data_IF_048878793159
#
_entry.id   IF_048878793159
#
_cell.length_a   1.000
_cell.length_b   1.000
_cell.length_c   1.000
_cell.angle_alpha   90.00
_cell.angle_beta   90.00
_cell.angle_gamma   90.00
#
_symmetry.space_group_name_H-M   'P 1'
#
loop_
_entity.id
_entity.type
_entity.pdbx_description
1 polymer ?
#
# COMPACT_ATOMS: atom_id res chain seq x y z
N UNK A 1 10.95 24.26 -11.97
CA UNK A 1 9.77 23.11 -11.43
C UNK A 1 8.46 22.79 -12.54
N UNK A 2 8.85 22.33 -13.26
CA UNK A 2 7.77 21.49 -14.00
C UNK A 2 8.27 19.52 -14.46
N UNK A 3 8.63 19.14 -13.37
CA UNK A 3 9.27 17.78 -13.66
C UNK A 3 8.11 17.04 -12.89
N UNK A 4 7.07 17.43 -12.08
CA UNK A 4 6.49 16.71 -11.08
C UNK A 4 4.92 16.14 -11.66
N UNK A 5 4.52 17.09 -12.25
CA UNK A 5 3.13 16.41 -12.69
C UNK A 5 3.50 15.27 -13.90
N UNK A 6 3.82 15.51 -14.75
CA UNK A 6 3.89 14.20 -15.43
C UNK A 6 4.59 12.86 -15.26
N UNK A 7 5.02 12.65 -14.31
CA UNK A 7 4.88 11.48 -13.74
C UNK A 7 4.03 10.72 -12.68
N UNK A 8 3.14 11.98 -11.83
CA UNK A 8 1.83 11.33 -11.44
C UNK A 8 0.75 11.43 -12.17
N UNK A 9 0.52 12.04 -13.51
CA UNK A 9 -0.53 11.61 -14.15
C UNK A 9 0.26 9.90 -14.99
N UNK A 10 1.24 10.21 -15.13
CA UNK A 10 1.59 8.52 -15.87
C UNK A 10 1.24 7.01 -14.69
N UNK A 11 1.35 7.61 -13.87
CA UNK A 11 1.37 6.32 -12.99
C UNK A 11 -0.67 6.08 -12.50
N UNK A 12 -0.89 6.73 -12.47
CA UNK A 12 -2.46 6.63 -11.99
C UNK A 12 -3.46 6.51 -13.59
N UNK A 13 -2.75 6.84 -14.59
CA UNK A 13 -3.62 6.63 -16.18
C UNK A 13 -3.24 4.95 -16.19
N UNK A 14 -1.76 4.57 -15.81
CA UNK A 14 -1.58 3.36 -16.11
C UNK A 14 -2.36 2.01 -15.25
N UNK A 15 -2.96 2.23 -13.92
CA UNK A 15 -3.68 1.92 -12.91
C UNK A 15 -4.85 2.08 -13.39
N UNK A 16 -5.38 2.94 -14.10
CA UNK A 16 -7.05 2.90 -14.08
C UNK A 16 -7.01 2.20 -15.49
N UNK A 17 -6.34 2.01 -16.39
CA UNK A 17 -6.42 1.12 -17.69
C UNK A 17 -5.99 -0.29 -17.26
N UNK A 18 -5.49 -0.66 -16.13
CA UNK A 18 -5.09 -2.01 -15.92
C UNK A 18 -6.16 -2.79 -15.10
N UNK A 19 -7.17 -1.60 -14.32
CA UNK A 19 -8.50 -1.99 -13.50
C UNK A 19 -9.43 -2.01 -14.58
N UNK A 20 -9.48 -1.66 -15.27
CA UNK A 20 -10.23 -1.86 -16.55
C UNK A 20 -10.15 -2.98 -17.28
N UNK A 21 -9.01 -3.39 -17.55
CA UNK A 21 -8.49 -4.75 -18.73
C UNK A 21 -8.67 -5.85 -17.49
N UNK A 22 -7.90 -6.24 -16.73
CA UNK A 22 -8.03 -7.31 -15.17
C UNK A 22 -7.62 -6.85 -13.87
N UNK A 23 -8.48 -6.21 -13.09
CA UNK A 23 -7.77 -5.96 -12.05
C UNK A 23 -7.30 -7.09 -11.46
N UNK A 24 -7.83 -8.43 -11.30
CA UNK A 24 -7.02 -9.74 -10.83
C UNK A 24 -5.42 -9.61 -10.95
N UNK A 25 -5.20 -9.80 -12.13
CA UNK A 25 -4.45 -10.45 -12.38
C UNK A 25 -3.22 -9.18 -12.14
N UNK A 26 -3.32 -7.81 -12.10
CA UNK A 26 -2.74 -6.91 -12.14
C UNK A 26 -2.41 -6.96 -10.51
N UNK A 27 -3.43 -6.83 -10.02
CA UNK A 27 -3.04 -6.84 -8.42
C UNK A 27 -2.21 -7.59 -7.84
N UNK A 28 -2.40 -8.66 -8.35
CA UNK A 28 -1.55 -10.05 -7.49
C UNK A 28 -1.30 -11.24 -9.04
N UNK A 29 -0.25 -10.51 -9.26
CA UNK A 29 0.67 -11.22 -10.68
C UNK A 29 1.25 -12.83 -10.70
N UNK A 30 1.14 -12.54 -9.25
CA UNK A 30 1.46 -14.57 -8.99
C UNK A 30 0.57 -15.47 -8.98
N UNK A 31 -1.16 -15.19 -9.37
CA UNK A 31 -1.97 -16.03 -9.63
C UNK A 31 -1.77 -16.63 -10.63
N UNK A 32 -1.91 -17.93 -10.95
CA UNK A 32 -1.71 -19.09 -11.44
C UNK A 32 -2.86 -19.41 -12.96
N UNK A 33 -4.22 -19.18 -12.11
CA UNK A 33 -4.89 -19.17 -12.87
C UNK A 33 -5.91 -17.88 -12.92
N UNK A 34 -6.74 -17.22 -13.36
CA UNK A 34 -7.36 -16.34 -13.82
C UNK A 34 -9.05 -16.69 -13.03
N UNK A 35 -9.11 -17.50 -11.84
CA UNK A 35 -10.40 -18.07 -10.78
C UNK A 35 -9.95 -16.73 -10.10
N UNK A 36 -11.27 -15.92 -10.03
CA UNK A 36 -11.38 -15.06 -8.84
C UNK A 36 -11.51 -15.69 -7.60
N UNK A 37 -11.77 -17.18 -7.26
CA UNK A 37 -11.86 -18.04 -5.74
C UNK A 37 -10.38 -17.74 -5.23
N UNK A 38 -10.01 -18.12 -5.93
CA UNK A 38 -7.92 -18.36 -5.72
C UNK A 38 -7.53 -16.77 -5.24
N UNK A 39 -8.14 -15.79 -6.01
CA UNK A 39 -7.65 -14.43 -5.51
C UNK A 39 -8.67 -13.69 -4.41
N UNK A 40 -9.76 -13.83 -3.82
CA UNK A 40 -9.87 -13.71 -2.91
C UNK A 40 -9.78 -14.61 -1.34
N UNK A 41 -9.34 -15.94 -1.77
CA UNK A 41 -8.48 -16.92 -1.13
C UNK A 41 -7.29 -16.44 -0.71
N UNK A 42 -6.18 -16.15 -1.48
CA UNK A 42 -5.26 -15.36 -1.41
C UNK A 42 -5.44 -14.32 -0.40
N UNK A 43 -5.91 -13.04 -0.82
CA UNK A 43 -6.53 -12.26 0.37
C UNK A 43 -6.68 -12.96 1.92
N UNK A 44 -8.06 -13.88 2.11
CA UNK A 44 -8.24 -13.83 3.43
C UNK A 44 -6.69 -14.81 4.12
N UNK A 45 -5.82 -15.42 3.01
CA UNK A 45 -4.41 -16.33 3.37
C UNK A 45 -3.73 -14.85 4.56
N UNK A 46 -3.47 -14.31 3.51
CA UNK A 46 -2.31 -12.88 3.73
C UNK A 46 -3.19 -12.23 4.97
N UNK A 47 -4.29 -11.86 5.04
CA UNK A 47 -5.16 -11.41 6.64
C UNK A 47 -4.97 -12.53 7.59
N UNK A 48 -5.02 -13.67 7.50
CA UNK A 48 -4.82 -14.52 9.01
C UNK A 48 -3.33 -14.81 8.94
N UNK A 49 -2.25 -14.73 7.98
CA UNK A 49 -0.93 -15.45 8.49
C UNK A 49 0.07 -13.81 7.96
N UNK A 50 -0.35 -13.22 8.31
CA UNK A 50 0.52 -11.72 8.22
C UNK A 50 -0.25 -10.62 8.72
N UNK A 51 -1.41 -10.50 8.96
CA UNK A 51 -1.54 -9.04 9.22
C UNK A 51 -3.03 -9.12 10.98
N UNK A 52 -3.15 -10.65 10.67
CA UNK A 52 -3.72 -10.30 12.27
C UNK A 52 -2.70 -10.80 13.69
N UNK A 53 -1.43 -11.56 12.76
CA UNK A 53 -0.23 -11.53 14.02
C UNK A 53 0.29 -10.82 14.36
N UNK A 54 0.66 -9.82 13.11
CA UNK A 54 1.10 -8.82 13.65
C UNK A 54 0.04 -7.43 14.47
N UNK A 55 -1.15 -7.33 14.56
CA UNK A 55 -2.06 -6.42 15.27
C UNK A 55 -1.59 -7.35 16.74
N UNK A 56 -2.14 -8.65 16.43
CA UNK A 56 -1.82 -9.06 17.80
C UNK A 56 -0.95 -9.07 18.91
N UNK A 57 0.15 -8.87 17.99
CA UNK A 57 2.05 -9.31 18.69
C UNK A 57 2.28 -7.67 19.04
N UNK A 58 1.50 -6.63 18.20
CA UNK A 58 1.60 -5.45 18.68
C UNK A 58 0.27 -4.75 19.44
N UNK A 59 -0.84 -5.75 19.95
CA UNK A 59 -1.79 -5.47 20.52
C UNK A 59 -2.60 -4.21 20.41
N UNK A 60 -2.40 -4.07 18.86
CA UNK A 60 -3.33 -2.82 17.91
C UNK A 60 -4.79 -3.21 18.36
N UNK A 61 -5.22 -1.42 18.69
CA UNK A 61 -6.34 -1.69 18.56
C UNK A 61 -7.77 -2.12 17.31
N UNK A 62 -8.90 -1.96 17.66
CA UNK A 62 -9.69 -2.88 16.18
C UNK A 62 -10.62 -1.71 16.28
N UNK A 63 -9.96 -0.46 16.47
CA UNK A 63 -10.79 1.14 15.92
C UNK A 63 -11.33 0.89 14.30
N UNK A 64 -10.14 1.29 14.03
CA UNK A 64 -10.45 2.30 12.35
C UNK A 64 -8.97 1.14 11.67
N UNK A 65 -8.98 0.73 10.79
CA UNK A 65 -8.04 0.24 9.75
C UNK A 65 -8.16 1.15 8.69
N UNK A 66 -6.56 0.85 7.93
CA UNK A 66 -6.83 2.18 6.58
C UNK A 66 -5.84 1.45 5.89
N UNK A 67 -6.26 0.91 4.65
CA UNK A 67 -5.50 0.33 2.80
C UNK A 67 -5.27 1.29 2.36
N UNK A 68 -3.80 1.77 2.35
CA UNK A 68 -3.52 2.56 1.23
C UNK A 68 -3.36 2.09 -0.05
N UNK A 69 -4.12 1.73 -1.50
CA UNK A 69 -3.55 0.56 -2.82
C UNK A 69 -4.74 -0.37 -2.27
N UNK A 70 -5.88 0.24 -1.93
CA UNK A 70 -6.77 -1.19 -1.75
C UNK A 70 -7.37 -2.20 -2.87
N UNK A 71 -7.14 -1.54 -3.95
CA UNK A 71 -7.84 -2.11 -5.03
C UNK A 71 -8.83 -2.48 -5.25
N UNK A 72 -9.05 -3.46 -5.67
CA UNK A 72 -10.82 -4.01 -5.22
C UNK A 72 -11.12 -4.51 -4.14
N UNK A 73 -10.31 -4.40 -2.90
CA UNK A 73 -10.72 -4.94 -1.31
C UNK A 73 -9.95 -6.25 -1.37
N UNK A 74 -9.19 -6.54 -1.75
CA UNK A 74 -8.62 -8.08 -1.52
C UNK A 74 -8.36 -8.48 -0.37
N UNK A 75 -7.43 -7.28 0.54
CA UNK A 75 -7.46 -7.90 1.67
C UNK A 75 -7.96 -7.16 2.97
N UNK A 76 -8.61 -6.06 2.22
CA UNK A 76 -9.70 -4.81 3.01
C UNK A 76 -10.61 -5.65 3.65
N UNK A 77 -11.42 -6.42 2.49
CA UNK A 77 -12.78 -6.98 2.97
C UNK A 77 -12.78 -8.02 3.93
N UNK A 78 -11.48 -9.02 4.04
CA UNK A 78 -11.52 -9.99 5.00
C UNK A 78 -11.09 -9.58 6.28
N UNK A 79 -10.27 -8.25 6.53
CA UNK A 79 -9.56 -7.48 7.34
C UNK A 79 -11.14 -6.51 8.38
N UNK A 80 -11.95 -6.04 7.27
CA UNK A 80 -12.98 -5.80 7.72
C UNK A 80 -13.74 -6.19 8.94
N UNK A 81 -14.22 -7.54 9.44
CA UNK A 81 -14.32 -8.55 10.47
C UNK A 81 -14.10 -7.90 11.45
N UNK A 82 -12.34 -7.87 11.45
CA UNK A 82 -11.80 -7.49 12.68
C UNK A 82 -11.71 -6.15 13.01
N UNK A 83 -12.26 -5.14 12.40
CA UNK A 83 -11.89 -3.85 13.05
C UNK A 83 -13.62 -3.05 12.89
N UNK A 84 -13.86 -2.19 13.67
CA UNK A 84 -14.93 -1.28 13.57
C UNK A 84 -15.89 -0.89 12.60
N UNK A 85 -14.45 -0.12 11.68
CA UNK A 85 -14.39 0.73 10.80
C UNK A 85 -12.84 0.37 9.60
N UNK A 86 -13.12 0.07 8.49
CA UNK A 86 -11.92 -0.01 7.84
C UNK A 86 -12.22 0.87 6.43
N UNK A 87 -11.23 1.82 6.15
CA UNK A 87 -11.06 2.38 4.98
C UNK A 87 -10.45 2.19 3.51
N UNK A 88 -10.72 2.25 2.84
CA UNK A 88 -9.54 2.13 1.54
C UNK A 88 -9.67 3.25 0.99
N UNK A 89 -8.30 3.43 0.45
CA UNK A 89 -8.10 4.55 -0.70
C UNK A 89 -7.06 3.84 -1.66
N UNK A 90 -7.53 4.20 -2.73
CA UNK A 90 -6.86 3.52 -4.23
C UNK A 90 -6.46 4.92 -5.28
N UNK A 91 -5.41 4.80 -5.99
CA UNK A 91 -5.37 5.35 -6.67
C UNK A 91 -5.88 5.64 -8.37
N UNK A 92 -6.68 4.45 -8.21
CA UNK A 92 -7.26 4.38 -9.76
C UNK A 92 -9.02 4.07 -9.03
N UNK A 93 -10.17 4.87 -9.34
CA UNK A 93 -11.51 5.33 -9.78
C UNK A 93 -12.18 4.30 -9.61
N UNK A 94 -11.97 3.36 -11.20
CA UNK A 94 -12.34 1.89 -11.36
C UNK A 94 -12.21 1.03 -10.21
N UNK A 95 -10.80 1.13 -9.66
CA UNK A 95 -10.88 -0.14 -8.77
C UNK A 95 -12.07 -0.03 -7.45
N UNK A 96 -12.21 1.35 -7.36
CA UNK A 96 -12.96 1.65 -5.98
C UNK A 96 -14.12 1.61 -6.14
N UNK A 97 -14.80 2.19 -7.14
CA UNK A 97 -16.29 1.94 -8.18
C UNK A 97 -16.20 0.22 -7.49
N UNK A 98 -15.58 -0.59 -8.16
CA UNK A 98 -15.33 -2.40 -7.64
C UNK A 98 -15.56 -2.61 -6.38
N UNK A 99 -14.89 -2.45 -5.78
CA UNK A 99 -14.96 -2.61 -4.18
C UNK A 99 -16.22 -2.09 -3.94
N UNK A 100 -16.23 -0.66 -3.75
CA UNK A 100 -17.82 -0.08 -3.63
C UNK A 100 -18.92 -0.99 -3.60
N UNK A 101 -19.33 -1.41 -5.27
CA UNK A 101 -20.32 -2.46 -5.75
C UNK A 101 -20.41 -3.79 -4.78
N UNK A 102 -18.86 -4.04 -4.51
CA UNK A 102 -18.23 -5.34 -4.00
C UNK A 102 -19.36 -5.52 -2.93
N UNK A 103 -18.76 -4.46 -1.69
CA UNK A 103 -19.16 -4.12 -0.41
C UNK A 103 -21.08 -4.20 -0.66
N UNK A 104 -21.34 -3.61 -1.22
CA UNK A 104 -23.27 -2.85 -1.21
C UNK A 104 -23.54 -4.56 -1.48
N UNK A 105 -23.05 -5.64 -2.18
CA UNK A 105 -23.64 -6.61 -3.10
C UNK A 105 -23.42 -8.17 -1.99
N UNK A 106 -22.61 -7.61 -1.33
CA UNK A 106 -22.38 -8.58 0.24
C UNK A 106 -22.52 -7.93 1.58
N UNK A 107 -22.85 -7.27 1.43
CA UNK A 107 -23.69 -6.36 2.97
C UNK A 107 -22.88 -5.97 4.01
N UNK A 108 -21.47 -5.41 3.31
CA UNK A 108 -20.21 -5.50 4.10
C UNK A 108 -20.52 -3.25 4.46
N UNK A 109 -20.60 -3.51 5.78
CA UNK A 109 -21.07 -1.69 5.96
C UNK A 109 -20.39 -0.90 6.67
N UNK A 110 -19.39 -1.53 7.37
CA UNK A 110 -18.40 -0.85 7.73
C UNK A 110 -16.99 -0.82 6.89
N UNK A 111 -16.93 -0.32 6.23
CA UNK A 111 -15.99 -0.22 4.96
C UNK A 111 -16.51 1.53 4.06
N UNK A 112 -15.15 2.09 4.30
CA UNK A 112 -15.59 3.09 3.41
C UNK A 112 -14.07 3.36 2.64
N UNK A 113 -14.47 4.28 0.83
CA UNK A 113 -13.76 4.23 -0.17
C UNK A 113 -13.45 5.74 -0.34
N UNK A 114 -12.22 5.52 -0.51
CA UNK A 114 -11.69 6.92 -1.26
C UNK A 114 -10.57 6.63 -2.74
N UNK A 115 -11.07 7.18 -3.76
CA UNK A 115 -10.38 7.67 -4.92
C UNK A 115 -8.90 8.86 -4.14
N UNK A 116 -7.92 9.27 -4.12
CA UNK A 116 -7.00 9.72 -4.21
C UNK A 116 -5.71 9.77 -5.30
N UNK A 117 -5.53 10.95 -5.85
CA UNK A 117 -4.07 11.76 -6.60
C UNK A 117 -3.12 11.42 -6.24
N UNK A 118 -2.82 11.15 -4.75
CA UNK A 118 -1.56 10.82 -4.07
C UNK A 118 -1.52 11.27 -2.42
N UNK A 119 -0.40 11.62 -1.81
CA UNK A 119 -0.66 11.39 -0.50
C UNK A 119 -0.99 13.02 0.29
N UNK A 120 -0.86 14.30 -0.82
CA UNK A 120 -1.49 15.32 -0.33
C UNK A 120 -3.22 14.93 -0.43
N UNK A 121 -3.63 14.52 -1.66
CA UNK A 121 -5.07 14.56 -2.10
C UNK A 121 -5.27 13.40 -0.84
N UNK A 122 -4.76 12.25 -0.30
CA UNK A 122 -5.33 11.38 0.96
C UNK A 122 -5.06 12.01 1.92
N UNK A 123 -4.36 13.18 2.27
CA UNK A 123 -4.53 13.75 3.64
C UNK A 123 -5.89 14.75 3.93
N UNK A 124 -6.10 15.14 2.78
CA UNK A 124 -7.24 16.08 2.50
C UNK A 124 -8.46 14.99 2.76
N UNK A 125 -8.52 13.96 2.22
CA UNK A 125 -9.87 13.30 1.98
C UNK A 125 -10.34 12.54 3.71
N UNK A 126 -8.85 12.16 4.23
CA UNK A 126 -8.82 11.32 5.38
C UNK A 126 -8.61 12.30 6.61
N UNK A 127 -8.68 13.93 6.40
CA UNK A 127 -8.83 14.57 7.46
C UNK A 127 -9.15 13.98 9.15
N UNK A 128 -10.55 13.48 8.69
CA UNK A 128 -11.14 13.34 9.57
C UNK A 128 -10.82 11.75 10.56
N UNK A 129 -10.07 11.40 9.55
CA UNK A 129 -9.06 10.06 10.29
C UNK A 129 -7.61 10.64 10.82
N UNK A 130 -7.11 11.89 11.09
CA UNK A 130 -6.46 12.61 11.70
C UNK A 130 -6.23 11.83 13.20
N UNK A 131 -5.11 11.05 13.32
CA UNK A 131 -4.74 10.47 14.80
C UNK A 131 -5.76 9.39 14.97
N UNK A 132 -6.15 8.91 14.25
CA UNK A 132 -7.43 7.83 14.81
C UNK A 132 -6.93 6.13 14.42
N UNK A 133 -6.43 6.59 13.15
CA UNK A 133 -6.41 5.22 12.79
C UNK A 133 -4.96 4.16 13.37
N UNK A 134 -5.94 2.82 14.32
CA UNK A 134 -5.41 2.15 14.92
C UNK A 134 -4.19 1.19 14.02
N UNK A 135 -4.29 0.89 12.81
CA UNK A 135 -4.22 -0.34 11.48
C UNK A 135 -3.79 0.80 10.34
N UNK A 136 -2.88 0.61 10.04
CA UNK A 136 -2.38 1.36 8.76
C UNK A 136 -1.84 0.35 7.38
N UNK A 137 -2.08 -0.31 6.79
CA UNK A 137 -1.35 -0.99 5.64
C UNK A 137 -1.62 -0.71 4.25
N UNK A 138 0.14 -1.54 4.01
CA UNK A 138 0.33 -1.08 2.44
C UNK A 138 0.90 -2.53 1.66
N UNK A 139 0.29 -3.68 1.18
CA UNK A 139 1.39 -4.56 0.75
C UNK A 139 1.07 -4.04 -0.94
N UNK A 140 1.83 -4.28 -1.49
CA UNK A 140 1.88 -4.41 -2.91
C UNK A 140 1.85 -3.17 -3.76
N UNK A 141 2.02 -2.10 -3.00
CA UNK A 141 2.00 -0.82 -3.70
C UNK A 141 3.08 0.22 -3.71
N UNK A 142 3.74 0.77 -2.51
CA UNK A 142 5.18 1.69 -2.27
C UNK A 142 6.32 0.93 -3.24
N UNK A 143 6.38 -0.45 -3.55
CA UNK A 143 7.23 -0.78 -4.57
C UNK A 143 6.83 -0.45 -6.23
N UNK A 144 6.11 0.45 -6.41
CA UNK A 144 5.19 0.76 -7.70
C UNK A 144 5.98 1.87 -8.16
N UNK A 145 5.87 3.13 -7.03
CA UNK A 145 6.20 4.24 -7.13
C UNK A 145 7.05 4.73 -7.04
N UNK A 146 7.90 5.30 -8.70
CA UNK A 146 8.95 5.49 -8.80
C UNK A 146 9.71 6.42 -7.85
N UNK A 147 9.26 7.49 -7.69
CA UNK A 147 9.79 8.70 -6.88
C UNK A 147 9.56 8.99 -5.45
N UNK A 148 10.88 8.97 -5.06
CA UNK A 148 10.74 8.47 -3.36
C UNK A 148 10.20 9.81 -2.48
N UNK A 149 10.06 10.96 -2.87
CA UNK A 149 9.18 12.11 -2.88
C UNK A 149 7.46 11.72 -2.82
N UNK A 150 6.83 11.07 -3.52
CA UNK A 150 5.83 10.70 -3.08
C UNK A 150 6.15 9.62 -2.27
N UNK A 151 6.99 9.05 -2.07
CA UNK A 151 6.85 7.86 -0.92
C UNK A 151 6.91 8.41 0.74
N UNK A 152 7.86 9.48 0.52
CA UNK A 152 8.22 10.28 1.47
C UNK A 152 6.87 10.99 2.29
N UNK A 153 6.29 11.79 0.82
CA UNK A 153 4.69 12.15 1.30
C UNK A 153 3.90 11.24 2.05
N UNK A 154 3.71 9.76 1.46
CA UNK A 154 2.96 8.88 2.18
C UNK A 154 3.74 8.70 3.45
N UNK A 155 4.28 8.31 3.81
CA UNK A 155 4.94 8.10 5.25
C UNK A 155 4.90 9.85 6.11
N UNK A 156 4.51 10.63 5.71
CA UNK A 156 4.40 11.82 6.33
C UNK A 156 3.19 11.77 6.21
N UNK A 157 2.09 11.51 5.82
CA UNK A 157 0.49 11.68 5.92
C UNK A 157 0.44 10.19 7.10
N UNK A 158 0.74 8.97 6.74
CA UNK A 158 0.99 7.77 7.65
C UNK A 158 0.87 8.71 9.24
N UNK A 159 2.10 9.66 8.81
CA UNK A 159 2.67 9.86 10.75
C UNK A 159 1.45 10.66 11.31
N UNK A 160 0.39 11.29 10.32
CA UNK A 160 -0.36 12.24 10.59
C UNK A 160 -1.60 11.16 11.12
N UNK A 161 -1.76 10.67 10.23
CA UNK A 161 -3.01 9.43 10.42
C UNK A 161 -3.27 8.64 11.48
N UNK A 162 -2.26 8.24 12.10
CA UNK A 162 -2.22 7.11 12.75
C UNK A 162 -1.94 7.25 14.47
N UNK A 163 -3.16 6.97 15.00
CA UNK A 163 -3.23 6.90 16.62
C UNK A 163 -2.17 6.99 17.15
N UNK A 164 -2.10 6.92 18.48
CA UNK A 164 -0.80 7.50 19.48
C UNK A 164 -0.12 6.34 19.57
N UNK A 165 -0.85 4.85 19.94
CA UNK A 165 -0.76 3.56 19.66
C UNK A 165 -0.86 2.65 18.44
N UNK A 166 -1.19 3.32 17.51
CA UNK A 166 -1.24 2.87 16.08
C UNK A 166 0.09 3.06 15.02
N UNK A 167 -0.08 1.56 14.37
CA UNK A 167 1.15 0.73 13.84
C UNK A 167 0.42 0.83 12.11
N UNK A 168 1.84 1.01 11.07
CA UNK A 168 1.43 1.06 10.26
C UNK A 168 2.31 -0.46 9.67
N UNK A 169 1.69 -1.03 8.12
CA UNK A 169 2.62 -1.92 8.02
C UNK A 169 2.71 -1.78 6.38
N UNK A 170 3.80 -1.77 5.98
CA UNK A 170 4.48 -1.29 4.73
C UNK A 170 5.51 -2.63 4.53
N UNK A 171 5.25 -2.53 2.90
CA UNK A 171 5.99 -3.35 2.01
C UNK A 171 6.32 -2.62 1.14
N UNK A 172 7.96 -3.17 0.50
CA UNK A 172 8.96 -2.48 -0.57
C UNK A 172 9.57 -3.76 -1.07
N UNK A 173 10.22 -3.60 -2.02
CA UNK A 173 11.65 -4.44 -2.55
C UNK A 173 12.60 -4.29 -2.13
N UNK A 174 13.52 -4.62 -1.30
CA UNK A 174 14.44 -4.57 -1.15
C UNK A 174 15.58 -5.74 -1.69
N UNK A 175 15.56 -6.20 -2.48
CA UNK A 175 16.13 -7.21 -3.12
C UNK A 175 17.94 -6.42 -2.85
N UNK A 176 18.67 -6.77 -3.28
CA UNK A 176 20.09 -6.40 -4.13
C UNK A 176 19.35 -6.00 -5.58
N UNK A 177 20.03 -5.07 -6.04
CA UNK A 177 20.13 -4.55 -7.20
C UNK A 177 21.65 -6.06 -7.83
N UNK A 178 21.07 -6.49 -9.45
CA UNK A 178 21.97 -7.13 -9.77
C UNK A 178 22.15 -6.60 -11.89
N UNK A 179 22.68 -6.90 -12.23
CA UNK A 179 23.28 -6.56 -13.60
C UNK A 179 21.63 -6.80 -14.51
N UNK A 180 21.28 -8.06 -14.15
CA UNK A 180 20.15 -8.42 -15.04
C UNK A 180 19.25 -7.49 -14.77
N UNK A 181 18.61 -6.97 -13.96
CA UNK A 181 17.79 -6.02 -13.30
C UNK A 181 17.88 -4.70 -13.81
N UNK A 182 19.61 -4.01 -13.68
CA UNK A 182 19.86 -2.96 -14.67
C UNK A 182 19.73 -3.34 -15.78
N UNK A 183 19.52 -4.45 -16.36
CA UNK A 183 19.54 -4.52 -17.97
C UNK A 183 18.00 -4.52 -18.40
N UNK A 184 17.11 -4.38 -17.67
CA UNK A 184 15.73 -4.75 -17.61
C UNK A 184 14.81 -3.12 -17.48
N UNK A 185 15.75 -2.87 -16.44
CA UNK A 185 15.42 -0.99 -16.17
C UNK A 185 15.53 -1.03 -17.18
N UNK A 186 16.35 -0.78 -18.43
CA UNK A 186 17.10 0.16 -18.90
C UNK A 186 16.50 -0.25 -21.06
N UNK A 187 15.78 -1.48 -20.79
CA UNK A 187 15.18 -2.09 -22.27
C UNK A 187 13.94 -0.50 -22.26
N UNK A 188 13.60 -0.94 -23.54
CA UNK A 188 12.27 -0.22 -24.26
C UNK A 188 11.23 -1.40 -23.47
N UNK A 189 9.82 -0.67 -23.33
CA UNK A 189 9.16 -1.45 -22.77
C UNK A 189 8.36 -2.57 -23.23
N UNK A 190 8.51 -2.15 -24.82
CA UNK A 190 7.97 -3.18 -25.96
C UNK A 190 8.59 -4.55 -26.19
N UNK A 191 9.86 -4.02 -25.90
CA UNK A 191 11.03 -5.18 -25.61
C UNK A 191 10.71 -6.38 -24.16
N UNK A 192 9.82 -5.80 -23.29
CA UNK A 192 9.53 -6.32 -21.49
C UNK A 192 8.33 -7.61 -21.81
N UNK A 193 8.81 -8.50 -21.34
CA UNK A 193 7.41 -8.96 -20.76
C UNK A 193 6.44 -8.21 -20.32
N UNK A 194 5.11 -8.34 -20.04
CA UNK A 194 3.92 -7.67 -19.50
C UNK A 194 4.02 -7.14 -18.07
N UNK A 195 4.44 -7.68 -17.34
CA UNK A 195 4.92 -7.83 -15.64
C UNK A 195 6.48 -6.91 -15.47
N UNK A 196 7.36 -6.76 -16.66
CA UNK A 196 8.57 -6.11 -16.86
C UNK A 196 7.94 -4.59 -16.88
N UNK A 197 7.40 -4.21 -17.05
CA UNK A 197 6.97 -2.67 -17.86
C UNK A 197 6.56 -1.66 -17.01
N UNK A 198 6.74 -0.30 -17.18
CA UNK A 198 6.40 0.75 -16.42
C UNK A 198 5.70 0.68 -15.81
N UNK A 199 5.09 1.23 -14.73
CA UNK A 199 4.14 1.13 -14.12
C UNK A 199 3.63 -0.52 -13.33
N UNK A 200 4.38 -1.28 -13.33
CA UNK A 200 3.68 -2.57 -13.31
C UNK A 200 5.08 -2.84 -12.17
N UNK A 201 6.22 -3.17 -13.08
CA UNK A 201 7.35 -3.64 -12.16
C UNK A 201 7.63 -3.02 -10.47
N UNK A 202 8.16 -3.85 -10.05
CA UNK A 202 8.32 -3.88 -8.64
C UNK A 202 9.86 -2.73 -8.69
N UNK A 203 9.77 -1.46 -8.08
CA UNK A 203 11.34 -0.69 -8.04
C UNK A 203 11.82 -1.27 -6.59
N UNK A 204 13.09 -2.16 -6.86
CA UNK A 204 14.07 -2.12 -5.86
C UNK A 204 14.90 -0.62 -5.14
N UNK A 205 14.55 -0.75 -3.61
CA UNK A 205 15.08 0.47 -2.73
C UNK A 205 16.64 -0.50 -1.91
N UNK A 206 17.46 0.30 -1.35
CA UNK A 206 18.26 0.19 -0.70
C UNK A 206 17.47 0.29 0.98
N UNK A 207 17.38 -0.24 2.13
CA UNK A 207 16.92 -0.64 3.20
C UNK A 207 16.99 0.94 4.20
N UNK A 208 17.89 1.13 3.82
CA UNK A 208 19.12 2.68 4.11
C UNK A 208 17.66 3.70 3.95
N UNK A 209 17.62 3.54 2.41
CA UNK A 209 17.25 4.93 2.05
C UNK A 209 15.58 4.79 2.47
N UNK A 210 14.33 3.72 2.29
CA UNK A 210 13.23 3.51 3.01
C UNK A 210 13.46 4.30 4.77
N UNK A 211 14.41 3.79 5.51
CA UNK A 211 14.89 3.47 6.92
C UNK A 211 14.77 5.21 7.38
N UNK A 212 15.94 5.67 6.85
CA UNK A 212 15.66 7.43 6.91
C UNK A 212 14.66 8.25 6.42
N UNK A 213 13.87 7.70 5.05
CA UNK A 213 12.11 8.12 4.57
C UNK A 213 12.05 7.94 5.81
N UNK A 214 11.19 6.86 6.70
CA UNK A 214 10.36 6.51 7.94
C UNK A 214 10.97 7.90 8.82
N UNK A 215 12.08 7.70 9.34
CA UNK A 215 12.31 8.69 10.78
C UNK A 215 12.12 10.13 10.05
N UNK A 216 12.78 10.51 8.43
CA UNK A 216 12.23 11.85 8.50
C UNK A 216 10.57 12.42 8.45
N UNK A 217 9.48 11.30 8.40
CA UNK A 217 8.41 11.38 8.40
C UNK A 217 8.35 11.34 9.98
N UNK A 218 8.87 11.29 10.82
CA UNK A 218 8.88 11.48 12.35
C UNK A 218 8.12 10.28 12.99
N UNK A 219 8.04 8.81 12.18
CA UNK A 219 8.04 7.43 12.28
C UNK A 219 9.27 6.99 12.70
N UNK A 220 9.08 5.44 13.67
CA UNK A 220 9.90 4.75 14.29
C UNK A 220 9.83 3.47 13.99
N UNK A 221 10.81 2.30 13.44
CA UNK A 221 10.30 1.05 12.83
C UNK A 221 10.06 0.31 14.30
N UNK A 222 8.98 0.19 14.60
CA UNK A 222 8.70 -1.14 15.69
C UNK A 222 8.98 -2.26 15.40
N UNK A 223 9.32 -2.93 14.16
CA UNK A 223 9.63 -4.49 13.93
C UNK A 223 9.93 -4.25 12.23
N UNK A 224 10.75 -4.96 11.90
CA UNK A 224 10.90 -5.73 10.60
C UNK A 224 11.10 -6.91 10.10
N UNK A 225 10.69 -7.52 9.06
CA UNK A 225 10.29 -8.58 8.70
C UNK A 225 10.71 -9.27 6.97
N UNK A 226 11.43 -10.05 7.02
CA UNK A 226 11.70 -10.23 5.63
C UNK A 226 12.79 -9.97 4.74
N UNK A 227 13.86 -8.91 5.37
CA UNK A 227 14.55 -7.91 5.02
C UNK A 227 15.84 -8.30 3.68
N UNK A 228 15.69 -7.58 2.63
CA UNK A 228 16.33 -7.77 1.46
C UNK A 228 15.45 -9.15 0.66
N UNK A 229 14.09 -8.61 0.63
CA UNK A 229 13.27 -9.09 -0.26
C UNK A 229 12.38 -8.82 -0.85
N UNK A 230 11.99 -9.47 -1.87
CA UNK A 230 10.70 -8.75 -2.88
C UNK A 230 9.32 -8.36 -1.92
N UNK A 231 8.91 -8.81 -0.58
CA UNK A 231 8.45 -8.57 0.47
C UNK A 231 9.05 -8.12 2.41
N UNK A 232 9.91 -7.19 1.78
CA UNK A 232 10.12 -6.83 2.76
C UNK A 232 8.94 -5.63 3.49
N UNK A 233 9.14 -6.33 4.90
CA UNK A 233 7.86 -5.67 5.92
C UNK A 233 8.43 -4.44 6.85
N UNK A 234 8.05 -3.19 6.91
CA UNK A 234 8.34 -2.81 7.81
C UNK A 234 7.25 -2.41 9.21
N UNK A 235 7.27 -2.93 10.42
CA UNK A 235 6.00 -2.04 11.25
C UNK A 235 7.04 -0.43 11.26
N UNK A 236 5.55 0.44 11.35
CA UNK A 236 6.53 1.88 11.90
C UNK A 236 5.16 1.83 12.93
N UNK A 237 5.45 3.18 13.70
CA UNK A 237 4.92 3.91 14.42
C UNK A 237 5.09 5.33 14.99
N UNK A 238 4.38 6.29 15.01
CA UNK A 238 4.61 7.28 15.56
C UNK A 238 5.69 7.19 16.70
N UNK A 239 6.55 8.14 15.94
CA UNK A 239 8.18 8.75 16.96
C UNK A 239 7.52 9.11 17.89
N UNK A 240 8.08 8.96 19.23
CA UNK A 240 8.14 10.00 20.33
C UNK A 240 8.33 11.30 20.38
N UNK A 241 7.31 12.06 20.54
CA UNK A 241 7.39 13.52 20.77
C UNK A 241 9.11 13.62 22.01
N UNK A 242 10.17 14.44 21.41
CA UNK A 242 11.04 14.60 21.98
C UNK A 242 10.44 15.58 23.14
N UNK A 243 10.50 14.70 24.82
CA UNK A 243 10.51 15.87 25.71
C UNK A 243 11.13 16.82 25.86
N UNK A 244 10.72 18.12 25.44
CA UNK A 244 11.59 19.44 25.21
C UNK A 244 11.67 19.26 27.49
N UNK A 245 13.33 19.32 27.45
CA UNK A 245 13.77 19.34 28.62
C UNK A 245 14.10 20.92 29.00
#
# INVERSE_FOLDING_TARGET
MRSSSHSREGSAGSWEKFAQEDPYTYILTSLKSNDPGEFWESGRRTVQQELLPTIATHRVSRGVAMEIGCGVGRLLFPLSSHFREVVGADIAESMIQRAQCFASDNGIGNVSFCAVAGPEDLLHRAKNCSGRIDFLYSLLVLQHIPDMAVIEGYLHVIGVLLAKDGIAYLQFDTRPENLAYHVKTWMPDILLPRFWRKGIRRIRRHPEEIELAIRRAGLEIAGELTRLTSYHRYIVRRAPKAVAS
#
